data_IF_786243902352
#
_entry.id   IF_786243902352
#
_cell.length_a   1.000
_cell.length_b   1.000
_cell.length_c   1.000
_cell.angle_alpha   90.00
_cell.angle_beta   90.00
_cell.angle_gamma   90.00
#
_symmetry.space_group_name_H-M   'P 1'
#
loop_
_entity.id
_entity.type
_entity.pdbx_description
1 polymer ?
#
# COMPACT_ATOMS: atom_id res chain seq x y z
N UNK A 1 -11.57 11.64 -15.06
CA UNK A 1 -10.91 10.58 -13.93
C UNK A 1 -11.85 10.94 -12.51
N UNK A 2 -12.35 11.48 -12.18
CA UNK A 2 -13.29 11.30 -10.78
C UNK A 2 -14.07 10.85 -10.83
N UNK A 3 -15.02 10.42 -11.89
CA UNK A 3 -16.43 9.77 -12.19
C UNK A 3 -15.80 8.25 -12.21
N UNK A 4 -14.96 7.98 -12.93
CA UNK A 4 -13.98 6.62 -13.06
C UNK A 4 -13.70 6.17 -12.24
N UNK A 5 -12.85 7.04 -11.04
CA UNK A 5 -12.34 6.40 -9.85
C UNK A 5 -13.47 6.23 -8.72
N UNK A 6 -14.52 7.26 -8.74
CA UNK A 6 -15.63 6.69 -7.92
C UNK A 6 -16.53 5.42 -7.56
N UNK A 7 -16.54 5.13 -9.54
CA UNK A 7 -17.25 3.91 -9.75
C UNK A 7 -16.13 2.53 -9.66
N UNK A 8 -14.73 2.86 -9.90
CA UNK A 8 -14.12 2.05 -9.48
C UNK A 8 -13.81 1.75 -7.88
N UNK A 9 -14.21 2.44 -7.43
CA UNK A 9 -14.06 2.20 -5.58
C UNK A 9 -15.35 1.58 -5.05
N UNK A 10 -16.83 2.14 -5.72
CA UNK A 10 -17.90 1.50 -5.56
C UNK A 10 -18.53 2.72 -4.96
N UNK A 11 -18.22 3.89 -5.20
CA UNK A 11 -18.88 5.08 -4.74
C UNK A 11 -19.74 6.03 -5.64
N UNK A 12 -20.91 6.16 -5.59
CA UNK A 12 -21.61 7.20 -6.51
C UNK A 12 -20.88 8.67 -6.71
N UNK A 13 -21.30 8.91 -7.51
CA UNK A 13 -21.25 10.94 -7.36
C UNK A 13 -21.51 11.60 -6.70
N UNK A 14 -22.02 11.37 -5.45
CA UNK A 14 -22.70 12.32 -4.16
C UNK A 14 -21.30 12.73 -3.72
N UNK A 15 -21.86 13.41 -2.57
CA UNK A 15 -20.79 14.24 -1.26
C UNK A 15 -20.30 12.92 -0.40
N UNK A 16 -18.81 12.78 -0.38
CA UNK A 16 -18.04 11.64 0.37
C UNK A 16 -17.65 12.33 1.66
N UNK A 17 -17.49 11.49 2.73
CA UNK A 17 -15.97 12.32 3.67
C UNK A 17 -15.14 11.55 3.20
N UNK A 18 -14.10 11.97 3.86
CA UNK A 18 -12.81 11.56 3.43
C UNK A 18 -12.66 10.44 3.96
N UNK A 19 -12.70 9.58 5.23
CA UNK A 19 -13.20 8.23 5.98
C UNK A 19 -13.78 7.69 4.70
N UNK A 20 -14.79 8.08 4.54
CA UNK A 20 -15.18 6.76 3.27
C UNK A 20 -14.61 6.98 2.00
N UNK A 21 -14.21 7.90 1.30
CA UNK A 21 -13.39 7.68 0.54
C UNK A 21 -12.41 6.87 0.67
N UNK A 22 -11.48 6.67 1.80
CA UNK A 22 -10.00 6.27 2.29
C UNK A 22 -10.51 4.51 2.30
N UNK A 23 -11.98 4.44 2.82
CA UNK A 23 -12.06 3.02 3.56
C UNK A 23 -12.54 2.50 1.92
N UNK A 24 -13.11 2.77 1.24
CA UNK A 24 -13.34 2.67 -0.25
C UNK A 24 -12.33 2.75 -0.76
N UNK A 25 -11.24 3.30 -1.11
CA UNK A 25 -10.38 2.87 -1.75
C UNK A 25 -9.54 1.81 -1.17
N UNK A 26 -8.64 1.71 -0.10
CA UNK A 26 -8.32 0.14 0.29
C UNK A 26 -8.60 -1.12 0.12
N UNK A 27 -10.21 -0.84 0.13
CA UNK A 27 -10.96 -2.23 0.30
C UNK A 27 -10.88 -2.57 -1.73
N UNK A 28 -11.27 -1.78 -2.06
CA UNK A 28 -11.04 -1.87 -3.50
C UNK A 28 -10.00 -2.16 -4.75
N UNK A 29 -9.09 -1.05 -4.18
CA UNK A 29 -7.63 -1.51 -4.90
C UNK A 29 -6.78 -1.61 -3.81
N UNK A 30 -6.17 -3.30 -4.64
CA UNK A 30 -4.83 -4.08 -3.80
C UNK A 30 -3.86 -3.36 -3.84
N UNK A 31 -3.17 -3.31 -2.72
CA UNK A 31 -1.60 -2.88 -2.95
C UNK A 31 -1.02 -3.92 -3.67
N UNK A 32 -0.09 -3.67 -4.25
CA UNK A 32 0.49 -5.04 -5.00
C UNK A 32 2.00 -4.15 -5.89
N UNK A 33 2.83 -5.20 -6.28
CA UNK A 33 4.52 -4.93 -6.75
C UNK A 33 4.46 -5.99 -8.17
N UNK A 34 3.13 -5.92 -8.47
CA UNK A 34 3.54 -7.52 -9.33
C UNK A 34 3.94 -6.92 -10.47
N UNK A 35 4.05 -5.29 -11.27
CA UNK A 35 4.32 -4.96 -12.35
C UNK A 35 5.87 -5.44 -12.46
N UNK A 36 6.61 -5.17 -10.96
CA UNK A 36 8.36 -4.91 -10.97
C UNK A 36 8.51 -6.26 -11.35
N UNK A 37 7.83 -7.47 -10.95
CA UNK A 37 8.17 -8.87 -11.29
C UNK A 37 7.74 -9.77 -12.98
N UNK A 38 7.01 -8.27 -13.66
CA UNK A 38 6.75 -8.99 -14.63
C UNK A 38 7.82 -7.49 -15.79
N UNK A 39 8.35 -7.12 -15.04
CA UNK A 39 9.44 -5.92 -15.61
C UNK A 39 8.61 -5.35 -16.36
N UNK A 40 7.46 -4.13 -15.65
CA UNK A 40 7.26 -3.70 -16.66
C UNK A 40 7.68 -2.27 -15.47
N UNK A 41 7.41 -1.06 -16.33
CA UNK A 41 7.92 -0.03 -15.75
C UNK A 41 7.21 0.77 -14.40
N UNK A 42 7.23 1.31 -13.08
CA UNK A 42 5.93 2.14 -12.27
C UNK A 42 6.18 3.10 -12.89
N UNK A 43 5.48 3.88 -13.20
CA UNK A 43 4.62 4.88 -13.84
C UNK A 43 3.67 5.82 -12.76
N UNK A 44 4.16 7.10 -12.55
CA UNK A 44 3.70 7.71 -11.66
C UNK A 44 3.13 8.97 -12.01
N UNK A 45 2.62 8.89 -13.49
CA UNK A 45 1.80 10.28 -14.14
C UNK A 45 0.66 9.79 -14.09
N UNK A 46 -0.52 10.79 -13.45
CA UNK A 46 -1.98 10.31 -13.39
C UNK A 46 -2.65 9.27 -14.28
N UNK A 47 -2.64 9.68 -15.32
CA UNK A 47 -2.82 9.41 -17.20
C UNK A 47 -2.60 7.52 -16.84
N UNK A 48 -1.67 7.62 -16.70
CA UNK A 48 -0.78 5.85 -16.81
C UNK A 48 -1.59 5.10 -14.99
N UNK A 49 -1.45 5.93 -13.88
CA UNK A 49 -2.06 5.55 -12.99
C UNK A 49 -3.72 5.30 -13.05
N UNK A 50 -4.43 6.00 -13.87
CA UNK A 50 -6.07 6.01 -13.81
C UNK A 50 -5.89 4.25 -14.97
N UNK A 51 -5.24 4.38 -15.92
CA UNK A 51 -5.17 3.51 -16.99
C UNK A 51 -4.66 1.84 -15.80
N UNK A 52 -3.95 2.08 -15.70
CA UNK A 52 -3.91 0.72 -14.81
C UNK A 52 -4.75 0.62 -13.49
N UNK A 53 -5.03 1.20 -12.49
CA UNK A 53 -5.90 1.17 -11.28
C UNK A 53 -6.86 0.76 -11.20
N UNK A 54 -7.57 1.75 -12.76
CA UNK A 54 -9.12 1.92 -12.58
C UNK A 54 -8.93 1.23 -13.87
N UNK A 55 -9.21 1.79 -15.27
CA UNK A 55 -9.43 0.97 -16.59
C UNK A 55 -8.79 -0.46 -17.03
N UNK A 56 -7.74 -0.97 -16.30
CA UNK A 56 -7.01 -2.28 -16.19
C UNK A 56 -7.12 -3.49 -14.79
N UNK A 57 -8.15 -2.54 -14.09
CA UNK A 57 -8.47 -2.94 -12.74
C UNK A 57 -7.19 -3.62 -11.90
N UNK A 58 -6.04 -2.94 -12.23
CA UNK A 58 -4.55 -3.47 -11.33
C UNK A 58 -4.61 -2.70 -10.07
N UNK A 59 -3.49 -2.99 -9.00
CA UNK A 59 -3.33 -2.46 -8.07
C UNK A 59 -2.04 -1.27 -8.12
N UNK A 60 -1.37 -1.53 -7.22
CA UNK A 60 0.01 -0.87 -7.07
C UNK A 60 0.59 -0.67 -5.59
N UNK A 61 1.75 0.11 -5.84
CA UNK A 61 2.56 0.11 -4.63
C UNK A 61 2.31 1.63 -4.03
N UNK A 62 2.95 2.15 -2.74
CA UNK A 62 2.78 3.23 -1.87
C UNK A 62 2.78 4.94 -2.98
N UNK A 63 3.78 4.66 -3.76
CA UNK A 63 3.77 6.13 -4.57
C UNK A 63 2.18 5.87 -5.87
N UNK A 64 1.77 4.68 -6.23
CA UNK A 64 1.05 4.74 -7.45
C UNK A 64 -0.05 5.14 -6.76
N UNK A 65 -0.67 4.17 -5.46
CA UNK A 65 -1.74 4.21 -4.78
C UNK A 65 -1.88 5.77 -4.06
N UNK A 66 -1.20 6.14 -3.23
CA UNK A 66 -1.13 7.72 -2.49
C UNK A 66 -1.01 8.87 -4.05
N UNK A 67 -0.44 8.32 -5.05
CA UNK A 67 -0.66 9.45 -6.14
C UNK A 67 -1.79 9.66 -6.86
N UNK A 68 -2.76 8.37 -6.92
CA UNK A 68 -3.78 8.14 -7.81
C UNK A 68 -4.69 9.06 -6.32
N UNK A 69 -4.65 8.56 -5.31
CA UNK A 69 -5.88 9.01 -4.59
C UNK A 69 -5.60 10.62 -4.21
N UNK A 70 -4.32 11.09 -3.74
CA UNK A 70 -4.02 12.35 -3.80
C UNK A 70 -5.20 13.20 -5.14
N UNK A 71 -4.79 12.84 -6.08
CA UNK A 71 -5.54 13.48 -7.60
C UNK A 71 -6.88 13.18 -7.43
N UNK A 72 -7.91 12.34 -6.98
CA UNK A 72 -9.02 12.01 -6.89
C UNK A 72 -9.05 13.02 -5.63
N UNK A 73 -8.82 13.27 -4.52
CA UNK A 73 -9.13 13.92 -3.80
C UNK A 73 -9.09 15.55 -4.03
N UNK A 74 -7.43 15.96 -4.54
CA UNK A 74 -7.97 17.01 -5.28
C UNK A 74 -8.78 17.84 -6.24
N UNK A 75 -9.31 16.47 -7.36
CA UNK A 75 -10.63 16.69 -8.11
C UNK A 75 -11.79 16.50 -7.32
N UNK A 76 -12.04 16.42 -5.98
CA UNK A 76 -13.00 16.31 -4.76
C UNK A 76 -12.93 17.89 -4.36
N UNK A 77 -11.78 18.75 -4.48
CA UNK A 77 -11.92 20.02 -3.57
C UNK A 77 -10.58 19.91 -1.95
N UNK A 78 -10.30 19.27 -1.79
CA UNK A 78 -9.48 18.60 -0.54
C UNK A 78 -8.23 19.25 -1.22
N UNK A 79 -7.51 19.82 -0.04
CA UNK A 79 -5.98 20.87 -0.19
C UNK A 79 -5.43 19.47 0.43
N UNK A 80 -4.27 18.74 -0.44
CA UNK A 80 -3.94 17.74 -0.08
C UNK A 80 -2.05 17.74 -0.17
N UNK A 81 -1.58 17.87 0.90
CA UNK A 81 0.05 17.55 1.56
C UNK A 81 0.68 16.23 1.05
N UNK A 82 1.72 16.16 0.04
CA UNK A 82 2.45 14.71 -0.20
C UNK A 82 3.46 14.45 0.51
N UNK A 83 3.91 13.90 1.34
CA UNK A 83 4.64 13.21 2.67
C UNK A 83 5.45 12.20 2.02
N UNK A 84 6.97 12.76 2.33
CA UNK A 84 7.94 11.36 2.16
C UNK A 84 8.01 10.77 3.53
N UNK A 85 8.24 9.21 3.71
CA UNK A 85 8.08 8.71 5.25
C UNK A 85 9.53 7.65 4.57
N UNK A 86 9.92 7.27 6.10
CA UNK A 86 10.87 6.36 6.37
C UNK A 86 10.48 4.99 7.22
N UNK A 87 10.62 3.79 6.23
CA UNK A 87 9.67 2.69 7.12
C UNK A 87 10.37 2.55 8.13
N UNK A 88 9.49 2.09 9.60
CA UNK A 88 10.06 1.72 10.40
C UNK A 88 9.74 0.16 11.19
N UNK A 89 9.73 -0.97 10.40
CA UNK A 89 8.68 -2.30 10.92
C UNK A 89 9.58 -2.84 12.07
N UNK A 90 10.73 -2.19 12.35
CA UNK A 90 11.97 -2.91 13.66
C UNK A 90 12.11 -1.46 14.32
N UNK A 91 12.45 -1.60 15.74
CA UNK A 91 13.08 -0.64 16.71
C UNK A 91 14.59 -0.63 16.14
N UNK A 92 15.00 -1.50 14.87
CA UNK A 92 16.38 -1.49 14.15
C UNK A 92 16.78 -0.06 13.82
N UNK A 93 18.00 0.20 14.54
CA UNK A 93 18.54 1.42 14.48
C UNK A 93 19.22 2.02 13.38
N UNK A 94 19.42 0.68 12.22
CA UNK A 94 19.97 0.92 11.24
C UNK A 94 19.17 2.18 10.30
N UNK A 95 19.97 3.25 9.54
CA UNK A 95 19.47 4.18 8.20
C UNK A 95 18.59 3.44 7.42
N UNK A 96 16.97 3.60 7.13
CA UNK A 96 16.44 2.62 5.89
C UNK A 96 16.61 4.25 5.04
N UNK A 97 16.46 4.45 3.43
CA UNK A 97 15.68 5.24 2.46
C UNK A 97 14.97 5.66 3.30
N UNK A 98 14.14 6.58 2.94
CA UNK A 98 13.30 7.04 2.85
C UNK A 98 12.08 7.00 1.53
N UNK A 99 11.07 5.79 1.40
CA UNK A 99 11.09 5.17 0.45
C UNK A 99 9.55 4.69 0.54
N UNK A 100 8.27 5.68 1.79
CA UNK A 100 6.88 5.60 1.76
C UNK A 100 6.18 6.97 1.24
N UNK A 101 5.59 7.12 0.42
CA UNK A 101 4.74 8.29 0.40
C UNK A 101 3.27 8.40 1.08
N UNK A 102 2.95 9.04 1.85
CA UNK A 102 2.00 9.30 2.62
C UNK A 102 1.02 11.18 2.31
N UNK A 103 0.13 11.08 2.45
CA UNK A 103 -0.75 12.28 2.30
C UNK A 103 -1.07 12.75 3.59
N UNK A 104 -1.20 14.39 3.33
CA UNK A 104 -1.92 14.89 4.94
C UNK A 104 -3.02 15.88 4.37
N UNK A 105 -3.96 15.70 5.01
CA UNK A 105 -5.24 16.49 4.65
C UNK A 105 -5.66 17.37 5.54
N UNK A 106 -5.77 18.56 5.95
CA UNK A 106 -6.30 19.47 7.25
C UNK A 106 -5.61 19.04 8.08
N UNK A 107 -4.62 18.73 8.61
CA UNK A 107 -3.87 18.10 9.56
C UNK A 107 -4.19 16.29 9.72
N UNK A 108 -4.83 16.00 9.39
CA UNK A 108 -4.97 14.58 9.23
C UNK A 108 -4.17 13.73 8.08
N UNK A 109 -4.10 12.45 8.48
CA UNK A 109 -2.75 11.36 8.14
C UNK A 109 -3.74 10.72 7.19
N UNK A 110 -3.47 11.03 5.74
CA UNK A 110 -4.54 10.41 5.05
C UNK A 110 -3.33 8.66 4.25
N UNK A 111 -3.65 7.60 4.39
CA UNK A 111 -2.61 6.76 3.99
C UNK A 111 -3.34 5.93 3.28
N UNK A 112 -3.11 5.55 1.85
CA UNK A 112 -4.08 4.09 1.34
C UNK A 112 -2.51 3.72 0.52
N UNK A 113 -1.68 3.46 0.59
CA UNK A 113 -0.13 3.40 0.30
C UNK A 113 0.85 2.60 1.27
N UNK A 114 -0.06 2.18 2.50
CA UNK A 114 0.95 1.09 3.31
C UNK A 114 0.79 -0.37 3.42
N UNK A 115 -0.18 -0.74 2.16
CA UNK A 115 -0.48 -2.37 2.07
C UNK A 115 -1.49 -2.68 3.03
N UNK A 116 -1.28 -3.83 3.89
CA UNK A 116 -2.55 -4.41 4.73
C UNK A 116 -2.12 -3.84 6.42
N UNK A 117 -1.34 -2.83 6.34
CA UNK A 117 -1.37 -2.03 7.71
C UNK A 117 -1.61 -0.23 7.70
N UNK A 118 -2.55 -0.41 6.05
CA UNK A 118 -3.25 0.88 5.88
C UNK A 118 -4.12 1.26 7.16
N UNK A 119 -4.50 2.75 7.29
CA UNK A 119 -5.24 3.13 8.31
C UNK A 119 -6.82 3.01 7.17
N UNK A 120 -7.86 2.01 7.97
CA UNK A 120 -8.97 2.65 7.32
C UNK A 120 -9.96 3.54 7.14
N UNK A 121 -9.13 4.98 7.64
CA UNK A 121 -9.65 6.25 7.73
C UNK A 121 -8.41 7.25 8.29
N UNK A 122 -8.64 8.27 8.02
CA UNK A 122 -8.05 9.17 8.57
C UNK A 122 -7.51 9.53 10.00
N UNK A 123 -5.92 9.37 10.05
CA UNK A 123 -5.75 9.63 11.40
C UNK A 123 -4.97 11.02 12.01
N UNK A 124 -5.69 11.50 12.74
CA UNK A 124 -5.29 12.67 13.41
C UNK A 124 -3.65 13.20 14.18
N UNK A 125 -3.30 13.84 13.06
CA UNK A 125 -1.77 14.28 13.95
C UNK A 125 -2.16 14.79 15.13
N UNK A 126 -0.81 13.72 16.12
CA UNK A 126 -0.56 13.62 17.56
C UNK A 126 -2.00 13.29 18.06
N UNK A 127 -2.28 12.33 17.64
CA UNK A 127 -4.21 11.92 18.06
C UNK A 127 -3.85 10.02 17.48
N UNK A 128 -5.00 9.66 17.84
CA UNK A 128 -5.58 8.16 17.39
C UNK A 128 -7.27 8.04 16.48
N UNK A 129 -7.02 6.93 15.81
CA UNK A 129 -8.30 6.66 15.29
C UNK A 129 -8.09 5.22 15.41
N UNK A 130 -9.32 4.98 15.39
CA UNK A 130 -10.09 3.16 16.03
C UNK A 130 -11.20 2.84 14.67
N UNK A 131 -10.64 1.87 13.80
CA UNK A 131 -11.48 2.04 12.95
C UNK A 131 -11.60 0.32 13.02
N UNK A 132 -12.55 -0.38 12.81
CA UNK A 132 -12.78 -1.74 13.76
C UNK A 132 -12.11 -2.33 14.84
N UNK A 133 -11.65 -3.30 14.88
CA UNK A 133 -10.65 -3.67 16.09
C UNK A 133 -9.23 -2.59 15.83
N UNK A 134 -9.12 -2.30 14.82
CA UNK A 134 -7.37 -1.40 14.80
C UNK A 134 -7.14 -0.24 15.06
N UNK A 135 -6.58 0.17 15.72
CA UNK A 135 -6.02 1.74 16.29
C UNK A 135 -4.44 2.09 15.91
N UNK A 136 -5.15 3.31 15.29
CA UNK A 136 -3.58 3.88 14.32
C UNK A 136 -3.62 4.90 15.55
N UNK A 137 -1.78 5.14 15.42
CA UNK A 137 -1.77 6.56 16.10
C UNK A 137 -1.03 7.19 15.58
N UNK A 138 -0.74 8.73 15.67
CA UNK A 138 0.45 9.28 15.68
C UNK A 138 0.91 9.90 16.46
N UNK A 139 2.23 10.34 16.81
CA UNK A 139 3.01 10.73 17.76
C UNK A 139 4.40 11.38 17.16
N UNK A 140 4.72 12.92 17.93
CA UNK A 140 5.77 13.32 17.75
C UNK A 140 7.14 12.72 18.34
N UNK A 141 7.69 12.81 17.60
CA UNK A 141 9.45 11.72 17.95
C UNK A 141 10.75 12.42 17.26
N UNK A 142 11.87 11.95 18.15
CA UNK A 142 13.08 12.30 17.28
C UNK A 142 13.77 11.23 16.76
N UNK A 143 13.88 11.61 15.26
CA UNK A 143 14.19 10.01 14.67
C UNK A 143 16.19 10.09 15.32
N UNK A 144 16.42 8.92 14.66
CA UNK A 144 17.61 8.79 15.20
C UNK A 144 18.85 9.68 14.72
N UNK A 145 18.41 10.57 13.61
CA UNK A 145 19.51 11.65 13.15
C UNK A 145 19.37 13.04 13.70
N UNK A 146 18.34 12.82 14.91
CA UNK A 146 18.02 14.38 15.58
C UNK A 146 17.14 14.91 14.84
N UNK A 147 16.30 14.91 13.67
CA UNK A 147 15.14 15.65 13.59
C UNK A 147 13.82 15.36 14.28
N UNK A 148 13.05 16.79 13.82
CA UNK A 148 11.47 16.16 14.66
C UNK A 148 10.59 15.34 13.28
N UNK A 149 10.34 14.42 14.16
CA UNK A 149 9.26 13.47 12.94
C UNK A 149 8.13 13.27 13.76
N UNK A 150 7.01 12.90 12.46
CA UNK A 150 5.74 12.13 13.13
C UNK A 150 6.05 10.59 13.22
N UNK A 151 5.67 9.97 13.89
CA UNK A 151 5.77 8.70 14.15
C UNK A 151 4.31 8.23 14.00
N UNK A 152 4.47 6.84 12.90
CA UNK A 152 3.22 6.24 12.66
C UNK A 152 3.02 4.80 13.50
N UNK A 153 2.10 4.63 14.26
CA UNK A 153 1.71 3.22 14.59
C UNK A 153 0.52 2.31 14.19
N UNK A 154 0.39 1.24 14.46
CA UNK A 154 -0.59 0.40 14.36
C UNK A 154 -0.47 -0.66 15.47
N UNK A 155 -1.37 -0.21 16.78
CA UNK A 155 -0.85 -0.75 18.15
C UNK A 155 0.05 0.20 18.43
N UNK A 156 1.19 -1.00 18.69
CA UNK A 156 2.19 -0.37 19.24
C UNK A 156 3.31 -0.69 18.38
N UNK A 157 2.99 -1.36 17.39
CA UNK A 157 3.97 -1.75 16.15
C UNK A 157 4.52 -0.22 15.51
N UNK A 158 5.39 0.23 15.01
CA UNK A 158 5.97 1.34 14.49
C UNK A 158 5.74 1.26 12.88
N UNK A 159 5.42 1.62 12.30
CA UNK A 159 5.43 1.43 10.89
C UNK A 159 5.96 2.28 10.06
N UNK A 160 5.95 3.68 10.06
CA UNK A 160 7.22 4.43 9.54
C UNK A 160 7.26 5.98 10.21
N UNK A 161 8.14 6.68 9.55
CA UNK A 161 8.32 8.19 10.42
C UNK A 161 8.24 9.23 9.11
N UNK A 162 7.84 10.33 9.33
CA UNK A 162 7.58 11.02 8.33
C UNK A 162 7.94 12.63 8.78
N UNK A 163 7.88 14.09 7.63
CA UNK A 163 7.81 15.13 8.21
C UNK A 163 6.74 15.83 7.40
N UNK A 164 6.07 17.05 7.98
CA UNK A 164 5.11 17.52 7.25
C UNK A 164 5.73 18.45 6.00
N UNK A 165 7.02 18.44 5.84
CA UNK A 165 7.66 19.09 4.60
C UNK A 165 6.87 18.48 3.35
N UNK A 166 6.56 19.70 2.91
CA UNK A 166 5.67 19.10 1.12
C UNK A 166 6.71 18.42 0.50
N UNK A 167 6.42 17.46 -0.82
CA UNK A 167 7.30 17.30 -1.36
C UNK A 167 6.20 17.56 -3.27
N UNK A 168 7.08 17.28 -4.46
CA UNK A 168 6.76 17.73 -5.39
C UNK A 168 6.18 15.88 -5.90
N UNK A 169 5.47 15.81 -6.72
CA UNK A 169 5.70 14.61 -7.97
C UNK A 169 6.75 14.25 -8.10
N UNK A 170 8.17 15.07 -8.57
CA UNK A 170 8.86 14.84 -9.25
C UNK A 170 9.98 14.18 -8.26
N UNK A 171 10.02 14.89 -7.15
CA UNK A 171 10.84 14.12 -5.71
C UNK A 171 10.49 12.44 -5.84
N UNK A 172 9.66 12.22 -6.15
CA UNK A 172 9.08 10.36 -6.02
C UNK A 172 9.83 9.49 -6.61
N UNK A 173 9.91 10.29 -7.99
CA UNK A 173 10.87 9.52 -8.80
C UNK A 173 12.09 9.11 -8.63
N UNK A 174 12.98 9.37 -7.60
CA UNK A 174 14.18 8.63 -7.47
C UNK A 174 13.64 7.69 -6.50
N UNK A 175 13.35 7.49 -5.28
CA UNK A 175 12.45 6.83 -3.94
C UNK A 175 11.88 5.39 -5.15
N UNK A 176 11.24 6.15 -5.92
CA UNK A 176 10.31 5.16 -6.77
C UNK A 176 11.52 4.22 -7.50
N UNK A 177 12.16 4.98 -8.12
CA UNK A 177 12.95 3.77 -9.13
C UNK A 177 14.22 2.76 -8.01
N UNK A 178 14.68 3.78 -6.85
CA UNK A 178 14.82 2.62 -5.62
C UNK A 178 14.53 1.36 -5.68
N UNK A 179 13.15 1.82 -5.36
CA UNK A 179 11.93 1.18 -5.04
C UNK A 179 11.98 -0.60 -5.73
N UNK A 180 11.46 -0.29 -7.20
CA UNK A 180 11.00 -0.91 -8.10
C UNK A 180 12.50 -1.34 -8.76
N UNK A 181 13.93 -0.72 -8.53
CA UNK A 181 14.88 -1.46 -9.23
C UNK A 181 15.81 -1.97 -8.77
N UNK A 182 16.08 -1.55 -7.54
CA UNK A 182 17.23 -1.55 -6.53
C UNK A 182 17.44 -3.28 -5.79
N UNK A 183 18.54 -3.94 -5.92
CA UNK A 183 18.55 -5.17 -5.82
C UNK A 183 18.45 -5.28 -4.00
N UNK A 184 18.44 -3.80 -3.21
CA UNK A 184 18.43 -4.26 -1.63
C UNK A 184 16.95 -4.17 -0.87
N UNK A 185 15.78 -3.09 -2.33
CA UNK A 185 14.43 -3.42 -2.40
C UNK A 185 13.90 -4.69 -2.06
N UNK A 186 12.80 -4.84 -1.39
CA UNK A 186 12.38 -5.89 -0.64
C UNK A 186 11.31 -6.15 -1.97
N UNK A 187 10.77 -5.59 -2.40
CA UNK A 187 9.75 -5.35 -3.96
C UNK A 187 10.71 -5.84 -5.08
N UNK A 188 11.73 -5.81 -5.00
CA UNK A 188 12.44 -6.79 -6.50
C UNK A 188 12.70 -8.40 -5.70
N UNK A 189 12.61 -8.25 -4.43
CA UNK A 189 12.71 -10.05 -4.31
C UNK A 189 11.76 -10.85 -4.24
N UNK A 190 10.37 -10.40 -3.58
CA UNK A 190 9.27 -10.84 -3.79
C UNK A 190 8.03 -10.12 -3.95
N UNK A 191 7.14 -11.39 -4.77
CA UNK A 191 6.03 -10.61 -4.71
C UNK A 191 4.86 -10.22 -3.76
N UNK A 192 4.02 -9.15 -3.41
CA UNK A 192 3.77 -8.39 -2.65
C UNK A 192 2.46 -8.24 -3.11
N UNK A 193 1.14 -9.22 -2.42
CA UNK A 193 -0.02 -8.11 -2.50
C UNK A 193 -1.02 -8.49 -1.51
N UNK A 194 -1.51 -7.25 -1.15
CA UNK A 194 -2.55 -6.86 -0.03
C UNK A 194 -3.34 -6.41 -0.07
N UNK A 195 -5.07 -6.03 1.06
CA UNK A 195 -5.71 -5.81 0.53
C UNK A 195 -6.67 -6.02 1.88
N UNK A 196 -7.80 -5.42 2.20
CA UNK A 196 -8.54 -5.03 3.48
C UNK A 196 -9.72 -5.47 2.43
N UNK A 197 -10.15 -6.84 3.22
CA UNK A 197 -11.73 -7.73 3.23
C UNK A 197 -12.09 -6.84 3.45
N UNK A 198 -13.94 -6.98 3.16
CA UNK A 198 -15.32 -7.07 3.70
C UNK A 198 -15.15 -7.14 5.54
N UNK A 199 -15.80 -6.62 6.48
CA UNK A 199 -15.84 -6.96 7.52
C UNK A 199 -14.40 -6.67 8.21
N UNK A 200 -13.39 -6.00 7.60
CA UNK A 200 -11.91 -5.30 8.10
C UNK A 200 -11.44 -6.93 8.20
N UNK A 201 -11.09 -7.60 7.46
CA UNK A 201 -10.30 -8.76 7.30
C UNK A 201 -8.58 -7.90 6.34
N UNK A 202 -7.11 -8.35 7.01
CA UNK A 202 -6.41 -7.81 6.68
C UNK A 202 -5.96 -9.23 5.67
N UNK A 203 -5.75 -9.19 4.19
CA UNK A 203 -5.78 -10.37 3.72
C UNK A 203 -3.77 -9.82 2.93
N UNK A 204 -3.26 -10.82 2.97
CA UNK A 204 -1.65 -10.41 2.33
C UNK A 204 -0.72 -11.85 1.73
N UNK A 205 -0.75 -11.98 0.58
CA UNK A 205 0.15 -12.79 -0.11
C UNK A 205 1.74 -12.18 -0.24
N UNK A 206 2.56 -13.40 0.06
CA UNK A 206 4.05 -12.15 0.05
C UNK A 206 4.67 -14.07 -0.39
N UNK A 207 4.92 -13.91 -1.55
CA UNK A 207 5.43 -15.22 -2.60
C UNK A 207 3.97 -16.11 -2.38
N UNK A 208 4.38 -17.41 -2.06
CA UNK A 208 3.05 -18.37 -1.84
C UNK A 208 2.42 -18.18 -0.88
N UNK A 209 2.53 -17.63 -0.08
CA UNK A 209 2.48 -17.55 1.98
C UNK A 209 0.92 -16.61 1.80
N UNK A 210 -0.20 -17.05 1.76
CA UNK A 210 -1.00 -16.29 1.94
C UNK A 210 -1.41 -16.09 3.84
N UNK A 211 -1.95 -14.87 3.97
CA UNK A 211 -1.90 -14.36 5.66
C UNK A 211 -3.08 -13.60 5.65
N UNK A 212 -4.44 -14.26 6.38
CA UNK A 212 -5.34 -13.52 6.89
C UNK A 212 -5.35 -13.41 7.94
N UNK A 213 -5.21 -11.98 8.90
CA UNK A 213 -5.81 -11.52 9.91
C UNK A 213 -7.47 -10.80 10.27
N UNK A 214 -8.13 -11.88 10.74
CA UNK A 214 -9.45 -11.68 11.26
C UNK A 214 -9.51 -10.72 12.27
N UNK A 215 -10.52 -9.76 12.51
CA UNK A 215 -10.82 -8.02 13.49
C UNK A 215 -11.09 -9.18 14.96
N UNK A 216 -10.97 -10.20 15.38
CA UNK A 216 -10.69 -10.82 16.46
C UNK A 216 -9.34 -10.81 17.19
N UNK A 217 -8.48 -10.59 15.83
CA UNK A 217 -6.71 -11.15 16.05
C UNK A 217 -6.51 -12.17 15.89
N UNK A 218 -7.09 -13.20 15.19
CA UNK A 218 -6.88 -14.48 14.81
C UNK A 218 -6.12 -14.78 13.61
N UNK A 219 -4.80 -14.78 13.21
CA UNK A 219 -4.09 -14.98 12.20
C UNK A 219 -3.89 -16.09 11.22
N UNK A 220 -4.19 -16.85 10.54
CA UNK A 220 -4.70 -17.72 9.45
C UNK A 220 -3.45 -17.59 8.36
N UNK A 221 -2.15 -18.65 8.52
CA UNK A 221 -1.56 -18.71 7.42
C UNK A 221 -1.44 -19.92 6.78
N UNK A 222 -1.79 -19.59 5.44
CA UNK A 222 -1.99 -21.05 4.33
C UNK A 222 -0.83 -20.93 3.24
N UNK A 223 -0.44 -21.97 2.69
CA UNK A 223 0.77 -21.60 1.48
C UNK A 223 -0.38 -22.38 0.07
N UNK A 224 0.13 -21.32 -0.62
CA UNK A 224 -0.87 -21.40 -1.85
C UNK A 224 -0.16 -22.28 -3.29
N UNK A 225 -0.79 -23.18 -3.67
CA UNK A 225 -0.83 -23.84 -4.76
C UNK A 225 0.36 -22.96 -6.07
N UNK A 226 1.02 -22.69 -6.44
CA UNK A 226 1.33 -22.07 -7.73
C UNK A 226 0.53 -22.17 -8.48
N UNK A 227 -0.41 -23.41 -8.90
CA UNK A 227 -1.73 -23.68 -9.66
C UNK A 227 -2.58 -22.39 -9.49
N UNK A 228 -2.98 -22.68 -7.76
CA UNK A 228 -4.15 -22.07 -7.43
C UNK A 228 -4.08 -20.25 -7.50
N UNK A 229 -2.96 -19.99 -7.77
CA UNK A 229 -2.10 -18.14 -7.69
C UNK A 229 -3.35 -17.05 -8.75
N UNK A 230 -3.55 -18.04 -9.78
CA UNK A 230 -4.00 -16.55 -10.95
C UNK A 230 -5.73 -16.81 -10.04
N UNK A 231 -6.08 -17.79 -9.99
CA UNK A 231 -7.82 -17.80 -9.20
C UNK A 231 -7.74 -17.06 -7.50
N UNK A 232 -6.82 -17.26 -7.28
CA UNK A 232 -6.27 -16.27 -6.13
C UNK A 232 -5.89 -14.75 -6.12
N UNK A 233 -5.33 -14.63 -7.35
CA UNK A 233 -5.00 -12.90 -7.53
C UNK A 233 -6.02 -12.26 -8.50
N UNK A 234 -7.11 -13.17 -9.13
CA UNK A 234 -8.23 -12.36 -9.54
C UNK A 234 -9.24 -12.37 -9.29
N UNK A 235 -10.02 -13.27 -8.02
CA UNK A 235 -11.04 -13.62 -7.32
C UNK A 235 -10.59 -12.83 -6.07
N UNK A 236 -9.68 -13.30 -5.22
CA UNK A 236 -9.81 -12.54 -4.19
C UNK A 236 -9.24 -11.08 -4.13
N UNK A 237 -8.24 -11.23 -4.48
CA UNK A 237 -7.41 -9.52 -4.56
C UNK A 237 -7.93 -8.76 -5.53
N UNK A 238 -8.91 -9.07 -6.84
CA UNK A 238 -9.56 -8.31 -7.80
C UNK A 238 -9.14 -7.77 -8.54
N UNK A 239 -7.71 -8.32 -8.88
CA UNK A 239 -6.88 -7.79 -10.09
C UNK A 239 -6.82 -8.98 -11.44
N UNK A 240 -7.17 -8.08 -12.36
CA UNK A 240 -6.83 -8.52 -14.21
C UNK A 240 -5.47 -8.78 -14.12
N UNK A 241 -5.31 -9.81 -14.51
CA UNK A 241 -4.04 -10.37 -15.09
C UNK A 241 -4.11 -11.33 -16.42
N UNK A 242 -3.74 -11.58 -17.05
CA UNK A 242 -3.73 -12.30 -18.11
C UNK A 242 -2.95 -13.73 -17.97
N UNK A 243 -3.35 -14.87 -18.80
CA UNK A 243 -2.69 -16.20 -17.99
C UNK A 243 -0.97 -16.22 -18.28
N UNK A 244 0.06 -15.48 -19.05
CA UNK A 244 0.75 -15.22 -19.33
C UNK A 244 1.93 -14.77 -17.89
N UNK A 245 1.02 -13.57 -17.78
CA UNK A 245 1.24 -12.62 -16.51
C UNK A 245 1.25 -13.66 -15.37
N UNK A 246 0.37 -14.65 -15.18
CA UNK A 246 -0.07 -15.19 -13.88
C UNK A 246 0.87 -16.29 -13.52
N UNK A 247 1.35 -16.90 -15.23
CA UNK A 247 2.30 -17.96 -14.96
C UNK A 247 3.55 -17.55 -14.97
N UNK A 248 4.52 -16.35 -15.05
CA UNK A 248 5.41 -15.89 -14.99
C UNK A 248 5.25 -15.25 -13.46
N UNK A 249 4.25 -15.39 -12.88
CA UNK A 249 4.35 -14.97 -11.14
C UNK A 249 4.43 -16.22 -9.96
N UNK A 250 3.79 -17.32 -11.41
CA UNK A 250 3.79 -18.54 -10.26
C UNK A 250 5.38 -19.22 -10.54
N UNK A 251 5.89 -18.77 -11.42
CA UNK A 251 7.29 -19.65 -11.71
C UNK A 251 8.42 -18.75 -11.13
N UNK A 252 8.03 -17.58 -11.09
CA UNK A 252 9.04 -16.44 -10.08
C UNK A 252 8.92 -16.53 -8.65
N UNK A 253 7.51 -17.41 -7.78
CA UNK A 253 7.36 -17.32 -6.72
C UNK A 253 7.72 -18.80 -6.50
N UNK A 254 7.79 -19.99 -7.33
CA UNK A 254 7.94 -21.40 -7.01
C UNK A 254 9.66 -21.40 -6.86
N UNK A 255 10.60 -20.59 -7.91
CA UNK A 255 11.63 -20.44 -7.61
C UNK A 255 12.57 -20.03 -6.48
N UNK A 256 11.16 -18.86 -6.21
CA UNK A 256 12.01 -18.49 -4.71
C UNK A 256 11.82 -19.31 -3.30
N UNK A 257 10.98 -19.80 -3.49
CA UNK A 257 10.60 -20.59 -2.48
C UNK A 257 11.70 -22.24 -2.37
N UNK A 258 11.87 -22.46 -3.64
CA UNK A 258 13.15 -23.46 -3.67
C UNK A 258 14.26 -22.91 -3.51
N UNK A 259 14.15 -21.87 -3.42
CA UNK A 259 16.01 -21.23 -3.07
C UNK A 259 16.28 -20.73 -1.41
N UNK A 260 14.91 -20.75 -1.17
CA UNK A 260 14.81 -20.40 0.44
C UNK A 260 15.56 -21.59 1.22
N UNK A 261 16.90 -20.90 2.07
CA UNK A 261 16.93 -22.08 2.94
C UNK A 261 16.12 -22.82 3.62
N UNK A 262 16.03 -24.20 4.57
CA UNK A 262 14.59 -23.99 5.36
C UNK A 262 15.06 -24.13 6.17
N UNK A 263 14.04 -23.31 6.92
CA UNK A 263 13.88 -22.98 8.36
C UNK A 263 14.20 -23.76 9.18
N UNK A 264 15.23 -24.05 9.70
CA UNK A 264 15.25 -25.38 11.12
C UNK A 264 15.17 -24.27 12.42
#
# INVERSE_FOLDING_TARGET
MIERYLARVGLDGGDHSLAELQRAHVQSISYENLDIHLGREIRLDVDSLVDKMIDRRRGGYCYEQNTLYAAALEALGFTVTRCLGRVRLSDAVSPRPATHMALLVDGLLVDVGFGAANPLGPVPLGGEATYGPYTWRTERTVSPEGEQVWMVRLFDMPLYTFTETPHHPIDYLTPNHFSSTHPLSLFTQMTIVQRWDDGDVQVGLVGLGLTERLPDGEVKTTSVDPGDLGDLLRGRFGLELDDDEVDRLARFNAQQQSAAPARS
#
